data_IF_808595587166
#
_entry.id   IF_808595587166
#
_cell.length_a   1.000
_cell.length_b   1.000
_cell.length_c   1.000
_cell.angle_alpha   90.00
_cell.angle_beta   90.00
_cell.angle_gamma   90.00
#
_symmetry.space_group_name_H-M   'P 1'
#
loop_
_entity.id
_entity.type
_entity.pdbx_description
1 polymer ?
#
# COMPACT_ATOMS: atom_id res chain seq x y z
N UNK A 1 -17.04 -0.71 -1.04
CA UNK A 1 -16.10 0.27 -0.36
C UNK A 1 -15.75 1.47 -1.05
N UNK A 2 -15.75 2.33 -0.32
CA UNK A 2 -16.05 3.69 -0.85
C UNK A 2 -14.40 4.54 -0.62
N UNK A 3 -14.00 4.42 -1.52
CA UNK A 3 -12.20 5.26 -1.78
C UNK A 3 -12.63 6.80 -2.06
N UNK A 4 -11.75 7.09 -0.89
CA UNK A 4 -11.78 8.93 -0.67
C UNK A 4 -10.49 9.09 -0.61
N UNK A 5 -9.85 9.69 -1.75
CA UNK A 5 -8.96 10.82 -2.12
C UNK A 5 -8.54 12.33 -1.50
N UNK A 6 -7.44 12.12 -0.67
CA UNK A 6 -7.41 14.22 -0.18
C UNK A 6 -6.40 14.31 -1.28
N UNK A 7 -7.10 15.52 -1.55
CA UNK A 7 -6.34 16.44 -2.53
C UNK A 7 -5.38 17.40 -2.11
N UNK A 8 -4.09 17.34 -2.97
CA UNK A 8 -3.28 18.29 -2.36
C UNK A 8 -3.28 19.93 -3.27
N UNK A 9 -3.00 20.49 -3.19
CA UNK A 9 -2.49 21.90 -3.94
C UNK A 9 -1.68 21.97 -4.78
N UNK A 10 -0.54 21.23 -4.11
CA UNK A 10 0.83 20.94 -4.48
C UNK A 10 0.78 19.87 -5.14
N UNK A 11 1.56 19.89 -6.32
CA UNK A 11 2.02 18.43 -6.78
C UNK A 11 3.33 18.50 -6.60
N UNK A 12 3.37 17.01 -6.23
CA UNK A 12 4.85 15.78 -5.67
C UNK A 12 4.91 15.11 -6.95
N UNK A 13 6.07 15.62 -7.64
CA UNK A 13 7.20 14.72 -8.10
C UNK A 13 8.10 13.91 -7.73
N UNK A 14 7.68 12.46 -8.66
CA UNK A 14 8.68 10.93 -7.75
C UNK A 14 9.46 10.69 -9.21
N UNK A 15 10.78 9.70 -8.38
CA UNK A 15 11.29 9.44 -9.71
C UNK A 15 11.28 7.94 -9.09
N UNK A 16 10.49 7.31 -10.34
CA UNK A 16 9.42 5.72 -10.28
C UNK A 16 9.64 5.80 -11.80
N UNK A 17 9.08 4.38 -12.09
CA UNK A 17 9.01 4.02 -13.08
C UNK A 17 7.37 3.89 -13.00
N UNK A 18 6.80 4.21 -14.32
CA UNK A 18 5.46 4.64 -14.73
C UNK A 18 4.61 3.65 -14.11
N UNK A 19 5.02 2.42 -14.46
CA UNK A 19 4.47 1.35 -14.98
C UNK A 19 4.38 0.63 -13.79
N UNK A 20 5.37 0.34 -13.00
CA UNK A 20 5.80 -0.23 -11.99
C UNK A 20 5.22 0.23 -10.78
N UNK A 21 5.20 1.42 -10.78
CA UNK A 21 4.47 1.95 -9.53
C UNK A 21 2.97 1.95 -9.84
N UNK A 22 2.92 1.85 -10.76
CA UNK A 22 0.53 1.80 -11.43
C UNK A 22 0.34 0.35 -10.84
N UNK A 23 1.78 -0.43 -11.26
CA UNK A 23 1.46 -2.13 -10.34
C UNK A 23 1.26 -2.06 -8.87
N UNK A 24 2.35 -1.55 -8.36
CA UNK A 24 2.18 -1.49 -6.79
C UNK A 24 0.87 -0.52 -6.25
N UNK A 25 0.25 0.12 -6.89
CA UNK A 25 -0.81 1.29 -6.42
C UNK A 25 -2.19 0.21 -6.90
N UNK A 26 -2.39 -0.71 -7.83
CA UNK A 26 -3.82 -1.35 -8.27
C UNK A 26 -3.49 -2.51 -7.73
N UNK A 27 -1.74 -3.31 -7.07
CA UNK A 27 -1.83 -4.29 -5.91
C UNK A 27 -3.08 -3.74 -4.54
N UNK A 28 -2.11 -2.66 -4.55
CA UNK A 28 -2.88 -1.75 -3.08
C UNK A 28 -4.26 -1.42 -3.15
N UNK A 29 -5.08 -0.90 -3.86
CA UNK A 29 -6.07 -1.11 -4.23
C UNK A 29 -7.03 -2.47 -4.23
N UNK A 30 -6.26 -3.49 -4.94
CA UNK A 30 -7.33 -4.57 -5.56
C UNK A 30 -7.13 -4.79 -3.51
N UNK A 31 -5.84 -5.16 -2.97
CA UNK A 31 -6.31 -6.04 -1.33
C UNK A 31 -7.23 -5.18 -0.64
N UNK A 32 -7.55 -3.57 -0.69
CA UNK A 32 -8.36 -2.62 0.10
C UNK A 32 -9.55 -3.13 -0.66
N UNK A 33 -10.06 -3.76 -2.37
CA UNK A 33 -11.10 -4.10 -2.42
C UNK A 33 -11.93 -5.22 -1.94
N UNK A 34 -10.35 -6.47 -0.78
CA UNK A 34 -10.82 -7.63 -0.97
C UNK A 34 -10.97 -7.65 0.46
N UNK A 35 -10.37 -6.88 1.21
CA UNK A 35 -10.05 -7.34 2.11
C UNK A 35 -10.73 -6.37 3.82
N UNK A 36 -11.33 -5.09 3.01
CA UNK A 36 -11.94 -4.24 3.73
C UNK A 36 -13.15 -4.67 4.02
N UNK A 37 -13.58 -4.37 5.58
CA UNK A 37 -15.40 -4.36 6.04
C UNK A 37 -16.42 -3.70 4.84
N UNK A 38 -17.38 -4.74 4.56
CA UNK A 38 -18.07 -3.60 3.53
C UNK A 38 -18.90 -2.93 4.05
N UNK A 39 -19.38 -1.32 3.80
CA UNK A 39 -20.01 -0.25 3.92
C UNK A 39 -18.76 1.07 4.93
N UNK A 40 -17.49 0.41 4.41
CA UNK A 40 -16.78 1.13 5.69
C UNK A 40 -15.64 2.31 4.21
N UNK A 41 -14.99 3.21 4.46
CA UNK A 41 -14.24 4.14 3.75
C UNK A 41 -12.73 3.71 3.36
N UNK A 42 -12.08 3.94 2.59
CA UNK A 42 -10.59 3.84 2.73
C UNK A 42 -10.07 5.38 1.65
N UNK A 43 -8.96 5.96 2.55
CA UNK A 43 -8.50 6.90 2.25
C UNK A 43 -7.51 6.73 2.19
N UNK A 44 -7.19 7.83 0.66
CA UNK A 44 -6.20 8.14 0.17
C UNK A 44 -5.28 9.56 0.13
N UNK A 45 -3.86 9.33 0.51
CA UNK A 45 -3.48 10.51 1.17
C UNK A 45 -1.76 10.43 0.50
N UNK A 46 -1.19 11.67 -0.13
CA UNK A 46 -0.13 11.94 -0.22
C UNK A 46 0.68 12.93 0.98
N UNK A 47 1.48 12.84 1.24
CA UNK A 47 2.46 13.42 1.80
C UNK A 47 4.01 13.57 1.34
N UNK A 48 4.78 14.19 1.62
CA UNK A 48 5.97 15.25 1.67
C UNK A 48 6.83 14.28 3.03
N UNK A 49 7.97 13.36 2.93
CA UNK A 49 8.61 12.85 3.90
C UNK A 49 9.94 13.13 3.62
N UNK A 50 11.05 14.21 3.83
CA UNK A 50 11.77 13.52 3.61
C UNK A 50 12.03 13.50 2.30
N UNK A 51 13.35 12.65 2.02
CA UNK A 51 13.35 12.44 0.73
C UNK A 51 12.07 11.68 -0.44
N UNK A 52 11.18 11.64 0.21
CA UNK A 52 10.33 10.41 -0.23
C UNK A 52 9.14 11.14 -0.33
N UNK A 53 8.19 10.93 -1.17
CA UNK A 53 6.55 11.28 -1.05
C UNK A 53 6.09 9.69 -0.56
N UNK A 54 5.49 9.86 0.75
CA UNK A 54 4.22 8.84 0.74
C UNK A 54 3.07 9.18 0.34
N UNK A 55 2.51 7.94 -0.04
CA UNK A 55 1.14 7.44 -0.47
C UNK A 55 0.62 6.36 0.51
N UNK A 56 -0.68 7.28 1.71
CA UNK A 56 -1.18 6.33 2.76
C UNK A 56 -2.14 5.62 2.41
N UNK A 57 -2.38 4.51 1.94
CA UNK A 57 -3.78 4.14 1.42
C UNK A 57 -4.08 3.37 3.23
N UNK A 58 -6.00 4.06 3.68
CA UNK A 58 -5.69 3.18 5.01
C UNK A 58 -7.15 2.37 4.43
N UNK A 59 -7.58 1.27 5.62
CA UNK A 59 -8.90 0.80 5.27
C UNK A 59 -9.01 -0.02 6.33
N UNK A 60 -10.43 -0.10 6.41
CA UNK A 60 -11.29 -1.38 8.08
C UNK A 60 -11.13 -2.50 7.48
N UNK A 61 -10.38 -3.28 8.20
CA UNK A 61 -10.19 -4.49 7.73
C UNK A 61 -11.66 -5.02 8.30
N UNK A 62 -11.44 -6.30 7.32
CA UNK A 62 -12.95 -7.13 7.56
C UNK A 62 -12.78 -7.87 8.91
N UNK A 63 -11.34 -8.68 9.14
CA UNK A 63 -10.77 -9.38 10.24
C UNK A 63 -10.07 -8.75 10.65
N UNK A 64 -9.94 -9.05 12.17
CA UNK A 64 -9.27 -8.48 13.34
C UNK A 64 -7.98 -9.23 12.74
N UNK A 65 -7.29 -8.08 13.03
CA UNK A 65 -5.72 -7.72 12.44
C UNK A 65 -5.05 -7.92 14.08
N UNK A 66 -4.30 -9.13 14.79
CA UNK A 66 -4.02 -9.21 15.59
C UNK A 66 -2.27 -9.64 15.49
N UNK A 67 -1.47 -9.25 14.62
CA UNK A 67 -0.14 -9.56 14.37
C UNK A 67 0.26 -8.39 14.12
N UNK A 68 1.84 -8.44 13.76
CA UNK A 68 2.75 -7.24 13.95
C UNK A 68 2.98 -7.33 12.49
N UNK A 69 2.74 -5.48 12.16
CA UNK A 69 2.76 -5.48 10.56
C UNK A 69 4.04 -6.55 9.70
N UNK A 70 5.51 -6.61 10.18
CA UNK A 70 6.19 -7.15 9.67
C UNK A 70 5.95 -8.99 9.73
N UNK A 71 5.06 -9.55 10.51
CA UNK A 71 4.43 -11.10 10.66
C UNK A 71 3.16 -11.07 9.44
N UNK A 72 2.48 -10.01 9.11
CA UNK A 72 1.43 -9.94 8.00
C UNK A 72 2.07 -10.09 6.93
N UNK A 73 3.54 -9.33 6.31
CA UNK A 73 3.98 -9.22 5.54
C UNK A 73 4.51 -10.32 5.16
N UNK A 74 4.94 -11.26 5.94
CA UNK A 74 5.94 -12.63 5.90
C UNK A 74 4.83 -13.45 5.78
N UNK A 75 3.66 -13.50 5.47
CA UNK A 75 2.33 -13.91 5.56
C UNK A 75 1.72 -14.05 4.26
N UNK A 76 1.58 -12.81 4.08
CA UNK A 76 0.98 -12.43 2.83
C UNK A 76 2.44 -13.13 0.99
N UNK A 77 3.90 -12.99 1.84
CA UNK A 77 4.92 -13.83 1.04
C UNK A 77 4.67 -15.01 0.77
N UNK A 78 4.21 -16.01 2.45
CA UNK A 78 4.60 -17.12 2.57
C UNK A 78 3.15 -18.01 1.98
N UNK A 79 2.50 -17.58 2.65
CA UNK A 79 0.62 -18.45 2.85
C UNK A 79 0.17 -18.49 1.20
N UNK A 80 0.60 -17.71 0.25
CA UNK A 80 -0.39 -17.79 -0.72
C UNK A 80 0.47 -18.36 -2.02
N UNK A 81 1.72 -19.12 -1.85
CA UNK A 81 2.36 -20.17 -2.72
C UNK A 81 1.79 -20.72 -3.57
N UNK A 82 0.29 -21.90 -2.47
CA UNK A 82 -0.30 -22.76 -2.95
C UNK A 82 -1.88 -22.10 -3.39
N UNK A 83 -2.00 -20.95 -3.66
CA UNK A 83 -3.14 -20.59 -4.11
C UNK A 83 -2.84 -19.06 -5.63
N UNK A 84 -3.02 -19.92 -6.44
CA UNK A 84 -2.63 -18.62 -7.84
C UNK A 84 -4.02 -18.15 -8.05
N UNK A 85 -4.77 -17.61 -7.36
CA UNK A 85 -5.99 -17.18 -7.10
C UNK A 85 -5.66 -16.01 -6.60
N UNK A 86 -5.96 -14.55 -7.06
CA UNK A 86 -6.49 -13.37 -7.35
C UNK A 86 -7.00 -13.51 -6.12
N UNK A 87 -6.26 -12.15 -5.30
CA UNK A 87 -6.87 -12.07 -3.74
C UNK A 87 -6.14 -13.19 -2.88
N UNK A 88 -4.94 -13.36 -3.40
CA UNK A 88 -4.72 -14.44 -2.40
C UNK A 88 -3.48 -13.36 -1.80
N UNK A 89 -3.13 -12.15 -1.56
CA UNK A 89 -2.26 -11.78 -0.04
C UNK A 89 -0.49 -11.38 -1.12
N UNK A 90 -0.66 -11.77 -2.05
CA UNK A 90 0.53 -11.79 -2.98
C UNK A 90 0.94 -10.48 -3.59
N UNK A 91 -0.14 -9.66 -3.50
CA UNK A 91 0.06 -8.47 -4.33
C UNK A 91 0.76 -7.56 -2.99
N UNK A 92 0.82 -7.40 -1.73
CA UNK A 92 1.60 -6.89 -0.93
C UNK A 92 3.09 -7.07 -1.26
N UNK A 93 3.35 -8.36 -0.95
CA UNK A 93 4.71 -8.76 -1.08
C UNK A 93 5.33 -7.88 -2.49
N UNK A 94 4.66 -8.18 -3.53
CA UNK A 94 4.93 -7.94 -5.30
C UNK A 94 4.98 -6.27 -4.78
N UNK A 95 4.29 -5.65 -3.98
CA UNK A 95 4.33 -4.01 -4.47
C UNK A 95 5.37 -3.83 -3.37
N UNK A 96 5.89 -4.26 -2.42
CA UNK A 96 7.08 -3.92 -1.93
C UNK A 96 8.39 -4.26 -2.87
N UNK A 97 8.40 -5.64 -3.67
CA UNK A 97 9.65 -6.02 -4.31
C UNK A 97 9.64 -4.76 -5.20
N UNK A 98 8.24 -4.75 -6.19
CA UNK A 98 8.61 -3.54 -7.12
C UNK A 98 9.36 -2.10 -6.43
N UNK A 99 8.60 -1.93 -5.36
CA UNK A 99 9.41 -0.58 -4.45
C UNK A 99 10.80 -0.61 -4.55
N UNK A 100 11.20 -1.73 -3.81
CA UNK A 100 12.28 -2.01 -3.34
C UNK A 100 13.70 -2.13 -4.90
N UNK A 101 13.32 -2.28 -5.91
CA UNK A 101 13.78 -1.96 -7.12
C UNK A 101 13.76 -0.55 -7.39
N UNK A 102 13.15 0.09 -7.01
CA UNK A 102 12.67 1.84 -7.73
C UNK A 102 13.15 2.51 -6.02
N UNK A 103 14.19 2.03 -5.34
CA UNK A 103 14.73 2.44 -4.45
C UNK A 103 13.56 3.54 -2.97
N UNK A 104 12.51 2.52 -3.48
CA UNK A 104 11.61 2.89 -2.35
C UNK A 104 10.81 1.83 -1.34
N UNK A 105 10.33 1.95 -1.01
CA UNK A 105 9.36 0.61 0.33
C UNK A 105 7.62 0.89 0.48
N UNK A 106 7.66 -0.41 1.09
CA UNK A 106 5.93 -0.58 1.17
C UNK A 106 6.15 -0.80 2.53
N UNK A 107 5.58 -0.06 3.41
CA UNK A 107 5.31 -0.19 5.08
C UNK A 107 3.86 -0.26 5.80
N UNK A 108 3.83 -1.48 6.50
CA UNK A 108 2.54 -1.90 6.60
C UNK A 108 2.12 -0.88 8.51
N UNK A 109 0.84 -0.25 8.56
CA UNK A 109 0.72 -0.24 9.86
C UNK A 109 -0.21 -0.63 10.02
N UNK A 110 -0.66 -0.98 11.28
CA UNK A 110 -1.97 -1.74 11.58
C UNK A 110 -2.25 -0.80 13.45
N UNK A 111 -3.62 -0.45 13.14
CA UNK A 111 -4.04 0.07 14.65
C UNK A 111 -5.54 -0.32 14.32
N UNK A 112 -5.58 -1.25 15.61
CA UNK A 112 -6.85 -1.56 15.50
C UNK A 112 -7.56 -2.48 14.73
N UNK A 113 -8.54 -2.19 13.86
CA UNK A 113 -8.87 -2.83 13.02
C UNK A 113 -8.87 -1.96 11.55
N UNK A 114 -7.80 -0.82 11.49
CA UNK A 114 -7.47 0.30 10.81
C UNK A 114 -5.82 -0.31 10.04
N UNK A 115 -5.88 -0.68 9.01
CA UNK A 115 -4.88 -1.26 8.04
C UNK A 115 -4.37 -0.43 7.57
N UNK A 116 -3.15 0.28 7.52
CA UNK A 116 -2.75 0.98 6.42
C UNK A 116 -1.39 0.69 5.87
N UNK A 117 -1.39 0.81 4.51
CA UNK A 117 0.03 0.58 3.42
C UNK A 117 0.51 2.15 3.23
N UNK A 118 2.12 2.15 3.24
CA UNK A 118 2.34 3.22 3.10
C UNK A 118 3.57 2.89 2.20
N UNK A 119 3.53 3.45 0.81
CA UNK A 119 4.45 3.27 -0.22
C UNK A 119 5.47 5.18 -0.36
N UNK A 120 6.60 4.46 -0.28
CA UNK A 120 7.31 5.34 -0.28
C UNK A 120 8.42 5.34 -1.08
N UNK A 121 7.98 6.55 -1.97
CA UNK A 121 8.40 6.57 -3.41
C UNK A 121 9.36 7.74 -3.02
N UNK A 122 10.78 8.10 -3.94
CA UNK A 122 11.87 8.61 -3.98
C UNK A 122 11.10 9.97 -4.87
N UNK A 123 11.81 11.08 -3.97
CA UNK A 123 11.22 12.51 -4.75
C UNK A 123 12.00 13.02 -5.78
N UNK A 124 11.65 13.67 -7.01
CA UNK A 124 12.64 14.05 -7.95
C UNK A 124 12.55 15.74 -7.23
N UNK A 125 13.81 15.99 -7.40
CA UNK A 125 14.79 17.40 -7.72
C UNK A 125 14.54 17.80 -6.56
N UNK A 126 14.80 17.15 -5.39
CA UNK A 126 15.26 17.97 -3.62
C UNK A 126 16.17 18.84 -3.80
N UNK A 127 16.23 19.99 -3.86
CA UNK A 127 17.26 20.42 -3.73
C UNK A 127 17.35 21.69 -3.05
#
# INVERSE_FOLDING_TARGET
VEVHCEKNDEHVYVNADGKMLWRVIENLLTNVSKYSMPGTRAYVKVREMGKFAALEISNVSRDALDMEPDELMERFKRGDKSRNTEGSGLGLAIARDLMHMMDGDVRLGIDGDLFKARVLIPRVGQR
#
